data_IF_055984307090
#
_entry.id   IF_055984307090
#
_cell.length_a   1.000
_cell.length_b   1.000
_cell.length_c   1.000
_cell.angle_alpha   90.00
_cell.angle_beta   90.00
_cell.angle_gamma   90.00
#
_symmetry.space_group_name_H-M   'P 1'
#
loop_
_entity.id
_entity.type
_entity.pdbx_description
1 polymer ?
#
# COMPACT_ATOMS: atom_id res chain seq x y z
N UNK A 1 3.47 14.34 -6.65
CA UNK A 1 3.69 13.39 -6.72
C UNK A 1 3.24 11.80 -6.62
N UNK A 2 3.50 10.80 -7.50
CA UNK A 2 3.27 9.70 -7.27
C UNK A 2 3.55 8.56 -5.72
N UNK A 3 3.17 8.02 -4.71
CA UNK A 3 3.22 7.62 -4.02
C UNK A 3 3.30 6.21 -4.28
N UNK A 4 4.02 5.13 -3.43
CA UNK A 4 3.55 4.10 -3.10
C UNK A 4 2.61 3.79 -1.99
N UNK A 5 2.09 2.93 -1.84
CA UNK A 5 0.56 2.42 -0.86
C UNK A 5 1.59 1.84 0.40
N UNK A 6 2.97 1.01 -0.35
CA UNK A 6 3.94 0.24 0.48
C UNK A 6 4.54 1.37 1.15
N UNK A 7 4.72 0.87 2.74
CA UNK A 7 5.88 1.82 2.98
C UNK A 7 6.41 1.15 4.36
N UNK A 8 7.56 2.16 4.96
CA UNK A 8 8.39 1.58 6.39
C UNK A 8 8.81 2.76 7.11
N UNK A 9 8.77 3.21 8.05
CA UNK A 9 9.24 4.17 9.20
C UNK A 9 9.91 4.02 10.24
N UNK A 10 11.14 4.09 10.55
CA UNK A 10 11.16 4.09 12.18
C UNK A 10 12.01 4.99 12.69
N UNK A 11 11.82 5.60 13.93
CA UNK A 11 12.61 6.08 14.75
C UNK A 11 13.03 5.76 15.74
N UNK A 12 13.68 6.21 16.66
CA UNK A 12 14.09 5.88 18.15
C UNK A 12 15.41 6.64 18.83
N UNK A 13 14.63 6.78 19.86
CA UNK A 13 15.09 8.69 20.34
C UNK A 13 14.98 8.40 22.23
N UNK A 14 15.99 9.25 22.70
CA UNK A 14 15.36 9.19 24.30
C UNK A 14 15.43 10.68 24.37
N UNK A 15 13.50 10.66 24.92
CA UNK A 15 13.88 11.94 25.21
C UNK A 15 13.04 11.90 27.02
N UNK A 16 13.46 12.90 27.87
CA UNK A 16 13.35 13.08 29.50
C UNK A 16 13.55 11.98 30.11
N UNK A 17 14.50 11.11 29.37
CA UNK A 17 14.78 9.19 29.86
C UNK A 17 13.95 8.55 30.16
N UNK A 18 13.14 8.98 28.87
CA UNK A 18 12.37 7.35 28.20
C UNK A 18 13.04 7.43 26.77
N UNK A 19 13.29 5.99 26.37
CA UNK A 19 13.44 5.59 24.95
C UNK A 19 12.31 5.01 24.46
N UNK A 20 12.16 5.93 23.40
CA UNK A 20 11.01 6.21 22.72
C UNK A 20 11.10 5.23 21.19
N UNK A 21 10.66 4.37 20.69
CA UNK A 21 10.78 3.74 19.50
C UNK A 21 9.56 3.71 19.15
N UNK A 22 8.62 4.41 17.84
CA UNK A 22 8.16 4.27 16.91
C UNK A 22 8.34 3.67 15.69
N UNK A 23 7.97 3.11 15.46
CA UNK A 23 7.34 1.89 13.69
C UNK A 23 6.16 2.02 12.98
N UNK A 24 6.30 2.41 12.20
CA UNK A 24 5.03 3.15 11.47
C UNK A 24 5.14 1.70 9.78
N UNK A 25 4.33 1.18 9.09
CA UNK A 25 4.62 0.27 7.86
C UNK A 25 2.83 0.86 7.46
N UNK A 26 2.53 0.36 6.13
CA UNK A 26 1.69 0.17 5.47
C UNK A 26 1.38 -0.99 4.46
N UNK A 27 0.52 -1.20 4.56
CA UNK A 27 0.30 -2.16 3.01
C UNK A 27 -0.66 -1.88 1.97
N UNK A 28 -1.00 -2.44 1.16
CA UNK A 28 -2.21 -2.02 0.20
C UNK A 28 -3.38 -1.99 0.74
N UNK A 29 -4.10 -0.92 0.56
CA UNK A 29 -5.88 -1.05 1.37
C UNK A 29 -6.33 -0.04 0.55
N UNK A 30 -7.92 -0.63 0.38
CA UNK A 30 -9.05 0.92 -0.20
C UNK A 30 -9.04 2.12 0.30
N UNK A 31 -9.05 2.02 1.75
CA UNK A 31 -9.53 2.82 2.85
C UNK A 31 -8.37 3.27 3.60
N UNK A 32 -8.29 4.60 4.16
CA UNK A 32 -7.10 4.68 4.88
C UNK A 32 -7.91 3.55 6.41
N UNK A 33 -7.21 2.81 6.88
CA UNK A 33 -7.63 1.78 7.79
C UNK A 33 -5.98 1.81 9.37
N UNK A 34 -6.33 2.32 10.06
CA UNK A 34 -5.26 2.29 11.18
C UNK A 34 -5.74 1.43 12.56
N UNK A 35 -4.45 1.06 12.72
CA UNK A 35 -4.16 0.47 13.62
C UNK A 35 -3.08 0.94 14.86
N UNK A 36 -3.05 0.92 16.10
CA UNK A 36 -1.57 1.09 17.04
C UNK A 36 -1.30 -0.07 17.94
N UNK A 37 -0.43 -0.35 17.90
CA UNK A 37 0.40 -0.74 19.02
C UNK A 37 0.51 0.31 20.18
N UNK A 38 0.13 0.05 21.39
CA UNK A 38 1.03 0.96 22.51
C UNK A 38 0.63 0.24 23.74
N UNK A 39 2.03 0.70 24.79
CA UNK A 39 1.75 0.19 26.05
C UNK A 39 0.41 0.30 26.40
N UNK A 40 -0.12 -0.84 27.57
CA UNK A 40 -1.19 -0.22 28.10
C UNK A 40 -1.39 0.87 29.27
N UNK A 41 0.11 1.24 29.75
CA UNK A 41 -0.21 2.21 30.17
C UNK A 41 -0.38 3.64 30.06
N UNK A 42 -0.29 3.99 28.59
CA UNK A 42 -0.52 4.89 27.34
C UNK A 42 -1.27 4.67 26.85
N UNK A 43 -2.70 4.29 26.89
CA UNK A 43 -3.67 4.26 25.53
C UNK A 43 -4.36 5.45 25.56
N UNK A 44 -4.04 6.70 25.97
CA UNK A 44 -4.44 7.54 25.64
C UNK A 44 -3.45 8.32 24.29
N UNK A 45 -2.96 7.46 23.89
CA UNK A 45 -2.24 7.72 22.65
C UNK A 45 -2.31 7.45 21.56
N UNK A 46 -3.61 6.14 21.58
CA UNK A 46 -4.15 5.91 20.38
C UNK A 46 -4.58 6.54 19.27
N UNK A 47 -5.54 7.39 20.12
CA UNK A 47 -6.45 8.36 19.67
C UNK A 47 -5.50 9.97 19.04
N UNK A 48 -4.41 10.42 19.50
CA UNK A 48 -3.58 10.98 19.11
C UNK A 48 -2.89 10.61 17.68
N UNK A 49 -1.97 9.71 18.06
CA UNK A 49 -1.52 9.05 17.45
C UNK A 49 -2.62 9.21 15.96
N UNK A 50 -3.18 8.45 15.84
CA UNK A 50 -4.33 7.91 14.49
C UNK A 50 -4.51 9.47 14.42
N UNK A 51 -5.02 10.28 14.60
CA UNK A 51 -5.18 11.82 13.66
C UNK A 51 -4.00 12.43 13.68
N UNK A 52 -2.81 12.24 14.22
CA UNK A 52 -1.72 12.71 13.68
C UNK A 52 -1.11 12.39 12.32
N UNK A 53 -1.37 10.61 12.06
CA UNK A 53 -0.95 10.17 10.70
C UNK A 53 -2.36 10.50 9.66
N UNK A 54 -3.62 10.08 9.99
CA UNK A 54 -4.31 10.90 9.55
C UNK A 54 -4.38 12.05 8.52
N UNK A 55 -3.91 12.94 9.22
CA UNK A 55 -3.84 14.30 8.93
C UNK A 55 -2.40 14.61 7.89
N UNK A 56 -1.54 13.33 7.54
CA UNK A 56 -0.16 13.56 6.55
C UNK A 56 -0.32 12.05 5.87
N UNK A 57 -1.46 11.25 5.90
CA UNK A 57 -1.69 9.87 5.16
C UNK A 57 -3.16 9.86 4.53
N UNK A 58 -3.94 9.30 3.59
CA UNK A 58 -5.13 9.50 3.25
C UNK A 58 -5.55 8.13 2.85
N UNK A 59 -4.69 7.41 2.40
CA UNK A 59 -5.26 5.56 2.03
C UNK A 59 -4.05 4.66 2.46
N UNK A 60 -4.37 3.93 2.90
CA UNK A 60 -3.59 2.45 3.17
C UNK A 60 -3.71 1.79 4.90
N UNK A 61 -4.05 0.99 4.55
CA UNK A 61 -3.69 -0.22 5.82
C UNK A 61 -2.21 0.58 6.57
N UNK A 62 -2.94 0.97 7.65
CA UNK A 62 -1.33 1.51 8.54
C UNK A 62 -1.15 0.51 9.96
N UNK A 63 0.18 0.34 10.02
CA UNK A 63 0.28 -0.29 11.57
C UNK A 63 1.60 0.19 12.43
N UNK A 64 0.85 1.33 13.47
CA UNK A 64 1.83 2.13 14.32
C UNK A 64 2.34 1.16 15.40
N UNK A 65 3.42 0.86 15.91
CA UNK A 65 3.91 0.44 17.24
C UNK A 65 4.55 0.95 17.15
N UNK A 66 4.41 1.65 18.80
CA UNK A 66 5.18 2.66 19.67
C UNK A 66 5.76 1.91 20.97
N UNK A 67 6.85 2.30 21.38
CA UNK A 67 7.22 1.12 22.63
C UNK A 67 7.76 2.74 23.61
N UNK A 68 7.76 2.50 24.77
CA UNK A 68 8.23 3.34 25.65
C UNK A 68 8.79 2.90 27.05
N UNK A 69 9.93 2.99 27.23
CA UNK A 69 11.28 2.22 28.13
C UNK A 69 11.19 3.37 28.95
N UNK A 70 10.99 3.29 30.50
CA UNK A 70 11.88 4.60 31.60
C UNK A 70 13.02 4.17 31.56
N UNK A 71 14.64 4.34 31.43
CA UNK A 71 15.56 4.36 31.77
C UNK A 71 15.91 4.86 33.34
N UNK A 72 15.11 5.77 33.79
CA UNK A 72 15.22 5.96 35.08
C UNK A 72 14.09 5.07 35.81
N UNK A 73 14.33 4.67 37.14
CA UNK A 73 12.89 4.02 37.72
C UNK A 73 12.15 5.32 38.31
N UNK A 74 10.95 4.83 37.53
CA UNK A 74 9.69 5.79 37.94
C UNK A 74 9.63 5.97 39.58
N UNK A 75 9.22 7.10 39.99
CA UNK A 75 9.07 7.35 40.59
C UNK A 75 8.00 7.21 41.76
N UNK A 76 7.96 6.00 42.84
CA UNK A 76 7.12 5.03 43.37
C UNK A 76 6.96 5.70 44.25
N UNK A 77 5.39 6.19 44.37
CA UNK A 77 4.57 7.11 45.41
C UNK A 77 4.04 5.57 46.70
N UNK A 78 4.88 5.58 47.54
CA UNK A 78 4.00 4.50 48.62
C UNK A 78 3.32 5.28 49.69
N UNK A 79 2.06 4.99 49.45
CA UNK A 79 0.76 5.49 50.39
C UNK A 79 0.69 4.71 51.57
N UNK A 80 0.06 5.14 52.10
CA UNK A 80 0.12 4.26 53.87
C UNK A 80 -1.50 4.65 53.77
N UNK A 81 -2.30 3.26 53.86
CA UNK A 81 -3.96 3.42 54.00
C UNK A 81 -3.61 3.38 55.99
N UNK A 82 -3.92 4.73 56.24
CA UNK A 82 -4.09 4.91 57.66
C UNK A 82 -5.06 4.54 58.61
N UNK A 83 -6.64 4.22 57.57
CA UNK A 83 -7.71 3.75 57.86
C UNK A 83 -7.44 2.41 58.65
N UNK A 84 -6.08 1.16 57.91
CA UNK A 84 -6.10 0.01 58.06
C UNK A 84 -5.15 -0.17 58.86
N UNK A 85 -3.90 0.64 58.75
CA UNK A 85 -3.03 0.83 60.23
C UNK A 85 -3.88 0.80 61.34
N UNK A 86 -4.62 1.88 61.36
CA UNK A 86 -5.30 1.90 62.57
C UNK A 86 -5.92 0.75 63.20
N UNK A 87 -6.88 0.03 62.45
CA UNK A 87 -7.48 -0.82 62.41
C UNK A 87 -6.98 -2.08 63.38
N UNK A 88 -5.32 -2.38 62.21
CA UNK A 88 -4.17 -3.56 63.31
C UNK A 88 -4.04 -3.11 64.09
N UNK A 89 -3.86 -1.88 64.54
CA UNK A 89 -3.37 -1.34 65.79
C UNK A 89 -3.82 -1.29 67.00
N UNK A 90 -5.53 -1.27 66.55
CA UNK A 90 -6.20 -1.66 67.77
C UNK A 90 -6.48 -2.99 67.95
N UNK A 91 -6.57 -3.90 67.08
CA UNK A 91 -6.77 -5.22 67.38
C UNK A 91 -5.83 -5.57 68.41
N UNK A 92 -4.31 -5.26 67.49
CA UNK A 92 -3.58 -5.98 68.38
C UNK A 92 -3.34 -5.54 69.73
N UNK A 93 -3.64 -4.75 70.27
CA UNK A 93 -4.00 -3.32 71.12
C UNK A 93 -4.91 -4.23 72.05
N UNK A 94 -6.16 -4.41 71.49
CA UNK A 94 -6.95 -5.17 72.73
C UNK A 94 -6.96 -6.68 72.53
N UNK A 95 -5.81 -7.32 71.57
CA UNK A 95 -5.30 -8.78 71.82
C UNK A 95 -4.62 -9.15 73.04
N UNK A 96 -3.36 -7.88 73.10
CA UNK A 96 -2.45 -7.50 74.47
C UNK A 96 -3.34 -7.17 75.88
N UNK A 97 -4.09 -6.36 75.71
CA UNK A 97 -4.68 -6.06 76.97
C UNK A 97 -5.65 -7.08 77.35
N UNK A 98 -6.59 -8.27 75.87
CA UNK A 98 -7.77 -9.23 76.98
C UNK A 98 -6.66 -10.50 76.99
N UNK A 99 -5.42 -11.06 77.01
CA UNK A 99 -4.66 -12.19 77.16
C UNK A 99 -3.43 -11.50 77.89
N UNK A 100 -3.39 -10.81 78.37
CA UNK A 100 -2.18 -9.87 79.12
C UNK A 100 -1.16 -10.54 78.23
N UNK A 101 -1.00 -10.21 77.26
CA UNK A 101 0.29 -10.56 76.64
C UNK A 101 1.04 -9.03 76.90
N UNK A 102 2.52 -9.05 76.31
CA UNK A 102 3.65 -8.17 76.44
C UNK A 102 3.08 -7.39 75.23
N UNK A 103 2.92 -6.02 75.19
CA UNK A 103 2.72 -5.30 73.80
C UNK A 103 3.94 -5.04 73.65
N UNK A 104 4.20 -5.69 72.06
CA UNK A 104 5.36 -5.09 71.61
C UNK A 104 4.67 -4.64 69.63
N UNK A 105 3.73 -3.75 69.91
CA UNK A 105 3.43 -3.37 68.55
C UNK A 105 4.86 -2.28 68.23
N UNK A 106 5.31 -2.55 67.39
CA UNK A 106 6.29 -1.57 66.24
C UNK A 106 6.02 -1.50 65.46
N UNK A 107 6.59 -0.33 64.98
CA UNK A 107 6.71 -0.16 62.66
C UNK A 107 6.66 -1.84 62.33
N UNK A 108 7.70 -2.53 63.02
CA UNK A 108 8.51 -3.78 62.26
C UNK A 108 7.63 -4.30 62.01
N UNK A 109 6.62 -4.75 63.31
CA UNK A 109 5.13 -5.56 62.90
C UNK A 109 4.20 -4.98 62.03
N UNK A 110 3.83 -3.92 62.26
CA UNK A 110 2.80 -3.10 61.38
C UNK A 110 3.46 -3.36 59.93
N UNK A 111 4.74 -3.17 59.83
CA UNK A 111 5.25 -3.33 58.19
C UNK A 111 4.66 -4.71 57.45
N UNK A 112 4.80 -5.62 58.20
CA UNK A 112 4.43 -7.22 57.58
C UNK A 112 3.33 -6.91 57.22
N UNK A 113 2.23 -6.49 57.46
CA UNK A 113 0.62 -6.31 56.81
C UNK A 113 1.05 -5.10 55.70
N UNK A 114 0.78 -6.23 54.16
CA UNK A 114 1.36 -5.28 52.86
C UNK A 114 0.25 -4.82 52.56
N UNK A 115 -0.95 -4.80 52.91
CA UNK A 115 -2.98 -4.33 52.77
C UNK A 115 -2.29 -3.32 53.09
N UNK A 116 -1.29 -2.71 54.15
CA UNK A 116 -1.62 -1.06 54.70
C UNK A 116 -0.53 -0.23 53.79
N UNK A 117 0.31 -0.95 53.08
CA UNK A 117 0.73 -0.36 51.86
C UNK A 117 0.35 -0.29 50.63
N UNK A 118 -0.11 0.80 49.72
CA UNK A 118 -0.30 0.69 48.28
C UNK A 118 0.91 1.68 47.57
N UNK A 119 1.40 0.83 46.93
CA UNK A 119 2.38 0.94 45.78
C UNK A 119 1.83 1.48 44.59
N UNK A 120 1.55 3.29 43.86
CA UNK A 120 1.45 3.34 42.89
C UNK A 120 2.43 4.34 42.24
N UNK A 121 2.34 4.37 40.98
CA UNK A 121 3.62 5.26 40.16
C UNK A 121 3.01 6.55 40.00
N UNK A 122 3.59 7.56 39.92
CA UNK A 122 3.23 8.93 39.60
C UNK A 122 2.30 9.08 38.69
N UNK A 123 1.10 9.64 38.57
CA UNK A 123 0.41 10.16 37.53
C UNK A 123 1.61 10.83 36.67
N UNK A 124 1.48 10.20 35.31
CA UNK A 124 2.40 10.58 34.06
C UNK A 124 2.02 11.74 33.51
N UNK A 125 2.19 12.65 33.80
CA UNK A 125 2.08 13.93 32.13
C UNK A 125 1.29 13.56 31.11
N UNK A 126 0.32 13.08 31.01
CA UNK A 126 0.07 12.89 29.12
C UNK A 126 0.63 13.80 28.26
N UNK A 127 0.64 15.29 28.63
CA UNK A 127 1.04 16.42 27.64
C UNK A 127 2.37 16.06 27.54
N UNK A 128 3.35 15.71 28.15
CA UNK A 128 4.69 15.97 28.93
C UNK A 128 5.22 14.46 27.54
N UNK A 129 4.43 13.34 28.07
CA UNK A 129 4.55 12.20 27.16
C UNK A 129 4.06 12.28 25.39
N UNK A 130 2.93 13.03 25.42
CA UNK A 130 2.70 13.13 24.07
C UNK A 130 4.22 14.24 23.29
N UNK A 131 4.25 14.98 23.79
CA UNK A 131 4.94 15.68 23.25
C UNK A 131 6.23 14.93 22.94
N UNK A 132 7.00 13.67 23.72
CA UNK A 132 8.59 13.27 23.71
C UNK A 132 7.72 12.14 22.17
N UNK A 133 6.63 11.41 22.23
CA UNK A 133 6.47 10.47 21.36
C UNK A 133 5.55 11.56 20.05
N UNK A 134 5.54 12.41 20.01
CA UNK A 134 5.01 12.95 18.84
C UNK A 134 6.56 13.45 18.16
N UNK A 135 7.05 13.81 18.87
CA UNK A 135 8.78 13.84 18.03
C UNK A 135 8.95 13.03 17.39
N UNK A 136 9.20 11.30 18.10
CA UNK A 136 9.54 11.00 17.56
C UNK A 136 8.96 10.19 16.29
N UNK A 137 7.54 10.10 16.55
CA UNK A 137 6.65 10.58 15.69
C UNK A 137 6.22 10.73 14.26
N UNK A 138 6.51 12.20 14.61
CA UNK A 138 7.20 12.75 13.30
C UNK A 138 8.16 12.61 11.88
N UNK A 139 9.31 12.18 13.11
CA UNK A 139 10.64 11.62 12.37
C UNK A 139 9.88 10.59 11.40
N UNK A 140 9.39 9.51 12.18
CA UNK A 140 8.98 7.98 11.99
C UNK A 140 7.60 8.22 10.65
N UNK A 141 7.00 8.92 10.35
CA UNK A 141 6.16 9.56 9.70
C UNK A 141 6.57 10.16 8.50
N UNK A 142 7.73 11.32 8.89
CA UNK A 142 8.78 11.58 7.88
C UNK A 142 9.32 10.89 6.91
N UNK A 143 10.38 9.46 7.70
CA UNK A 143 11.00 8.22 7.36
C UNK A 143 10.26 7.70 6.08
N UNK A 144 8.67 7.47 6.73
CA UNK A 144 8.03 6.23 6.22
C UNK A 144 7.26 7.60 4.76
N UNK A 145 6.64 8.87 4.87
CA UNK A 145 6.45 9.49 3.78
C UNK A 145 7.95 9.73 2.49
N UNK A 146 8.79 9.58 2.66
CA UNK A 146 9.80 9.57 1.73
C UNK A 146 10.48 8.29 1.34
N UNK A 147 9.84 7.29 2.38
CA UNK A 147 10.42 5.86 1.33
C UNK A 147 9.21 5.63 0.40
N UNK A 148 8.11 5.77 0.47
CA UNK A 148 6.73 5.86 -0.26
C UNK A 148 6.80 6.65 -1.70
N UNK A 149 7.38 7.93 -1.63
CA UNK A 149 7.91 8.74 -2.37
C UNK A 149 9.02 8.29 -3.35
N UNK A 150 9.79 8.14 -2.56
CA UNK A 150 10.81 6.81 -3.65
C UNK A 150 10.44 6.00 -4.58
N UNK A 151 9.67 4.99 -3.46
CA UNK A 151 9.16 3.60 -4.27
C UNK A 151 8.14 4.01 -4.93
N UNK A 152 7.36 5.20 -4.79
CA UNK A 152 6.15 5.57 -5.62
C UNK A 152 7.22 6.11 -7.29
N UNK A 153 8.01 6.81 -6.93
CA UNK A 153 8.82 7.47 -8.30
C UNK A 153 9.05 6.09 -9.07
N UNK A 154 9.84 5.01 -8.47
CA UNK A 154 10.13 3.28 -8.96
C UNK A 154 9.33 2.84 -9.69
N UNK A 155 8.33 2.65 -9.33
CA UNK A 155 7.07 2.24 -9.59
C UNK A 155 6.37 2.92 -10.85
N UNK A 156 6.31 4.68 -10.73
CA UNK A 156 6.39 5.27 -11.92
C UNK A 156 7.28 5.35 -13.00
N UNK A 157 8.49 4.92 -13.41
CA UNK A 157 9.74 4.74 -13.96
C UNK A 157 9.41 3.05 -14.75
N UNK A 158 8.93 2.65 -13.92
CA UNK A 158 8.70 0.86 -14.52
C UNK A 158 7.69 0.79 -15.33
N UNK A 159 6.48 1.62 -14.88
CA UNK A 159 5.36 1.57 -15.57
C UNK A 159 5.83 2.27 -17.13
N UNK A 160 6.74 3.61 -17.35
CA UNK A 160 6.73 4.07 -18.23
C UNK A 160 7.53 3.61 -19.17
N UNK A 161 8.76 2.73 -19.08
CA UNK A 161 9.77 1.98 -19.77
C UNK A 161 8.97 0.83 -19.76
N UNK A 162 7.46 0.51 -19.40
CA UNK A 162 6.28 -0.93 -19.98
C UNK A 162 6.14 -0.15 -21.29
N UNK A 163 5.30 0.97 -20.72
CA UNK A 163 4.87 2.30 -22.33
C UNK A 163 5.36 2.35 -23.21
N UNK A 164 6.52 2.16 -23.54
CA UNK A 164 7.67 2.18 -24.51
C UNK A 164 7.27 0.69 -25.21
N UNK A 165 7.84 0.20 -24.68
CA UNK A 165 7.46 -1.37 -24.97
C UNK A 165 6.58 -1.84 -25.68
N UNK A 166 5.11 -1.73 -25.64
CA UNK A 166 3.72 -1.77 -25.59
C UNK A 166 4.20 -0.84 -26.81
N UNK A 167 4.56 0.13 -26.95
CA UNK A 167 4.07 1.46 -28.39
C UNK A 167 5.20 0.68 -29.38
N UNK A 168 6.43 -0.14 -29.16
CA UNK A 168 7.07 -0.45 -29.94
C UNK A 168 6.65 -2.12 -30.67
N UNK A 169 5.64 -2.60 -29.67
CA UNK A 169 4.89 -3.55 -30.01
C UNK A 169 3.80 -3.26 -31.47
N UNK A 170 2.93 -2.19 -30.65
CA UNK A 170 1.93 -1.14 -31.81
C UNK A 170 2.61 -1.01 -32.97
N UNK A 171 3.85 -0.35 -33.01
CA UNK A 171 4.61 0.16 -33.80
C UNK A 171 4.39 -1.06 -34.89
N UNK A 172 5.06 -2.12 -35.03
CA UNK A 172 4.89 -3.18 -35.52
C UNK A 172 4.07 -3.86 -36.03
N UNK A 173 2.91 -3.77 -35.09
CA UNK A 173 1.76 -4.08 -35.64
C UNK A 173 0.97 -3.57 -37.01
N UNK A 174 1.12 -2.19 -36.68
CA UNK A 174 0.83 -0.98 -37.62
C UNK A 174 1.18 -1.35 -38.90
N UNK A 175 2.96 -1.48 -39.13
CA UNK A 175 3.66 -2.04 -40.10
C UNK A 175 3.38 -3.14 -40.77
N UNK A 176 3.14 -4.37 -39.96
CA UNK A 176 2.89 -5.35 -40.69
C UNK A 176 1.39 -5.77 -40.96
N UNK A 177 0.54 -4.85 -40.35
CA UNK A 177 -0.65 -5.48 -40.64
C UNK A 177 -1.52 -4.92 -42.75
N UNK A 178 -0.91 -3.72 -42.85
CA UNK A 178 -0.99 -3.58 -44.69
C UNK A 178 -0.07 -5.03 -45.32
N UNK A 179 0.87 -5.48 -45.02
CA UNK A 179 1.82 -6.56 -45.50
C UNK A 179 0.85 -8.32 -45.56
N UNK A 180 0.30 -8.16 -44.39
CA UNK A 180 -0.80 -9.85 -44.05
C UNK A 180 -1.67 -9.65 -45.40
N UNK A 181 -2.13 -8.24 -45.83
CA UNK A 181 -3.38 -8.26 -46.73
C UNK A 181 -2.55 -8.50 -48.28
N UNK A 182 -1.75 -7.92 -47.93
CA UNK A 182 -1.12 -8.14 -49.55
C UNK A 182 -0.90 -9.72 -49.94
N UNK A 183 -0.37 -9.92 -48.65
CA UNK A 183 0.67 -11.41 -48.82
C UNK A 183 -0.70 -12.07 -48.82
N UNK A 184 -2.27 -11.96 -48.53
CA UNK A 184 -3.65 -12.54 -48.54
C UNK A 184 -3.68 -13.01 -49.53
N UNK A 185 -4.00 -11.63 -50.20
CA UNK A 185 -4.08 -11.05 -51.77
C UNK A 185 -3.77 -12.05 -52.84
N UNK A 186 -2.21 -12.02 -52.54
CA UNK A 186 -1.27 -13.26 -53.51
C UNK A 186 -1.64 -14.36 -53.27
N UNK A 187 -1.99 -14.94 -52.44
CA UNK A 187 -2.22 -16.12 -52.14
C UNK A 187 -3.03 -16.48 -52.34
N UNK A 188 -4.41 -15.78 -52.88
CA UNK A 188 -5.74 -16.39 -53.25
C UNK A 188 -5.51 -15.91 -54.38
N UNK A 189 -4.80 -15.43 -55.08
CA UNK A 189 -4.53 -15.26 -56.63
C UNK A 189 -4.00 -16.46 -57.14
N UNK A 190 -2.87 -16.48 -56.51
CA UNK A 190 -2.19 -18.01 -56.82
C UNK A 190 -2.73 -19.48 -56.52
N UNK A 191 -3.75 -19.34 -55.45
CA UNK A 191 -4.47 -20.26 -55.54
C UNK A 191 -6.18 -20.81 -56.40
N UNK A 192 -6.70 -19.35 -56.61
CA UNK A 192 -7.68 -19.27 -57.82
C UNK A 192 -7.29 -19.88 -58.97
N UNK A 193 -5.74 -19.19 -59.69
CA UNK A 193 -5.11 -19.43 -61.06
C UNK A 193 -4.85 -21.37 -60.44
N UNK A 194 -4.12 -22.09 -59.53
CA UNK A 194 -4.19 -23.26 -59.62
C UNK A 194 -5.28 -24.36 -59.71
N UNK A 195 -6.38 -23.79 -58.96
CA UNK A 195 -8.08 -24.23 -59.14
C UNK A 195 -8.88 -24.21 -60.29
N UNK A 196 -8.29 -23.15 -60.92
CA UNK A 196 -9.88 -22.86 -62.03
C UNK A 196 -8.72 -22.74 -63.13
N UNK A 197 -7.74 -23.05 -63.63
CA UNK A 197 -6.82 -23.12 -64.56
C UNK A 197 -7.57 -23.48 -66.13
N UNK A 198 -8.76 -23.32 -66.60
CA UNK A 198 -9.61 -23.68 -67.55
C UNK A 198 -10.94 -22.55 -67.23
N UNK A 199 -10.85 -21.77 -66.20
CA UNK A 199 -12.28 -21.10 -66.15
C UNK A 199 -12.06 -19.55 -66.14
N UNK A 200 -12.54 -18.34 -66.48
CA UNK A 200 -12.24 -16.75 -67.07
C UNK A 200 -12.58 -17.15 -65.30
N UNK A 201 -11.19 -16.57 -64.79
CA UNK A 201 -11.38 -15.49 -63.39
C UNK A 201 -12.35 -14.75 -63.28
N UNK A 202 -13.30 -14.12 -62.36
CA UNK A 202 -13.93 -13.19 -62.10
C UNK A 202 -13.06 -12.13 -61.50
N UNK A 203 -12.32 -11.29 -61.68
CA UNK A 203 -11.32 -10.25 -61.13
C UNK A 203 -12.50 -9.29 -59.99
N UNK A 204 -12.93 -9.28 -60.36
CA UNK A 204 -14.51 -8.53 -59.19
C UNK A 204 -14.40 -9.34 -58.45
N UNK A 205 -15.01 -10.45 -58.12
CA UNK A 205 -15.04 -11.27 -57.38
C UNK A 205 -13.62 -11.13 -56.02
N UNK A 206 -12.80 -11.21 -56.53
CA UNK A 206 -11.46 -11.22 -55.73
C UNK A 206 -11.07 -10.48 -54.74
N UNK A 207 -11.28 -9.18 -55.98
CA UNK A 207 -11.58 -8.02 -55.38
C UNK A 207 -12.17 -6.96 -54.44
N UNK A 208 -13.38 -8.41 -54.20
CA UNK A 208 -14.49 -8.01 -53.43
C UNK A 208 -14.12 -8.90 -52.22
N UNK A 209 -13.60 -10.37 -52.21
CA UNK A 209 -13.24 -10.89 -51.14
C UNK A 209 -11.81 -10.81 -50.56
N UNK A 210 -11.09 -10.05 -51.28
CA UNK A 210 -9.66 -9.14 -50.91
C UNK A 210 -10.37 -7.39 -49.63
N UNK A 211 -11.28 -7.30 -50.18
CA UNK A 211 -11.86 -5.91 -49.55
C UNK A 211 -12.55 -6.72 -48.24
N UNK A 212 -13.25 -7.64 -48.34
CA UNK A 212 -14.12 -8.44 -47.15
C UNK A 212 -12.68 -8.48 -46.20
N UNK A 213 -11.97 -9.24 -46.60
CA UNK A 213 -10.69 -9.76 -45.47
C UNK A 213 -10.13 -8.44 -44.99
N UNK A 214 -9.61 -7.65 -46.07
CA UNK A 214 -8.77 -6.72 -45.17
C UNK A 214 -9.63 -5.56 -44.26
N UNK A 215 -10.87 -5.41 -44.57
CA UNK A 215 -11.80 -5.35 -44.01
C UNK A 215 -12.06 -5.75 -42.09
N UNK A 216 -11.87 -7.24 -42.33
CA UNK A 216 -11.93 -8.08 -41.04
C UNK A 216 -10.86 -8.36 -40.77
N UNK A 217 -9.38 -8.13 -41.13
CA UNK A 217 -8.27 -8.11 -40.32
C UNK A 217 -7.57 -6.67 -39.85
N UNK A 218 -8.54 -5.80 -40.26
CA UNK A 218 -8.36 -4.53 -39.89
C UNK A 218 -8.03 -3.49 -38.35
N UNK A 219 -7.02 -3.16 -38.09
CA UNK A 219 -6.43 -3.10 -37.07
C UNK A 219 -6.03 -1.96 -36.19
N UNK A 220 -6.36 -0.50 -37.46
CA UNK A 220 -6.00 0.64 -37.61
C UNK A 220 -6.82 1.27 -36.20
N UNK A 221 -8.11 0.87 -36.31
CA UNK A 221 -8.44 1.82 -35.13
C UNK A 221 -8.21 1.64 -33.48
N UNK A 222 -8.11 0.59 -33.41
CA UNK A 222 -7.55 -0.23 -31.74
C UNK A 222 -5.91 -0.10 -31.79
N UNK A 223 -4.97 0.07 -32.66
CA UNK A 223 -3.93 0.88 -32.31
C UNK A 223 -3.70 2.17 -31.74
N UNK A 224 -4.69 3.40 -32.77
CA UNK A 224 -4.43 4.70 -32.56
C UNK A 224 -5.22 4.84 -31.13
N UNK A 225 -6.47 4.02 -30.98
CA UNK A 225 -6.82 3.75 -29.64
C UNK A 225 -6.04 3.54 -28.71
N UNK A 226 -4.86 2.45 -28.93
CA UNK A 226 -4.22 2.11 -27.70
C UNK A 226 -3.16 2.93 -27.51
N UNK A 227 -2.23 3.10 -28.64
CA UNK A 227 -1.52 4.70 -27.98
C UNK A 227 -2.39 5.75 -27.53
N UNK A 228 -3.19 6.36 -27.70
CA UNK A 228 -4.01 7.44 -26.83
C UNK A 228 -3.99 7.13 -25.90
N UNK A 229 -4.71 5.75 -25.24
CA UNK A 229 -4.95 5.16 -24.18
C UNK A 229 -3.23 5.00 -23.25
N UNK A 230 -2.25 4.70 -23.70
CA UNK A 230 -0.76 4.66 -23.16
C UNK A 230 -0.14 6.46 -23.27
N UNK A 231 -0.46 7.00 -24.03
CA UNK A 231 -0.59 8.53 -23.67
C UNK A 231 -0.99 9.17 -22.65
N UNK A 232 -2.34 8.64 -22.63
CA UNK A 232 -2.90 9.44 -21.25
C UNK A 232 -2.18 8.40 -19.72
N UNK A 233 -1.86 7.17 -19.70
CA UNK A 233 -1.64 6.73 -19.00
C UNK A 233 -0.21 7.35 -18.44
N UNK A 234 0.80 8.15 -19.66
CA UNK A 234 1.95 8.28 -19.01
C UNK A 234 1.46 9.89 -18.27
N UNK A 235 0.61 10.82 -19.20
CA UNK A 235 0.35 11.84 -18.47
C UNK A 235 -0.64 11.53 -17.25
N UNK A 236 -1.31 10.55 -16.64
CA UNK A 236 -1.65 10.35 -15.39
C UNK A 236 -0.58 10.12 -14.18
N UNK A 237 1.19 9.43 -15.10
CA UNK A 237 2.30 8.87 -14.37
C UNK A 237 2.75 10.32 -13.83
N UNK A 238 2.34 11.64 -14.54
CA UNK A 238 2.97 12.95 -14.26
C UNK A 238 2.16 13.56 -13.16
N UNK A 239 1.15 13.21 -13.10
CA UNK A 239 0.36 13.94 -12.15
C UNK A 239 0.47 14.01 -10.42
N UNK A 240 -0.07 15.25 -10.11
CA UNK A 240 -0.28 15.34 -8.94
C UNK A 240 -1.53 14.85 -7.68
N UNK A 241 -2.22 14.28 -9.03
CA UNK A 241 -3.59 14.18 -8.20
C UNK A 241 -3.70 12.52 -8.08
N UNK A 242 -4.83 12.00 -7.42
CA UNK A 242 -5.10 10.31 -7.07
C UNK A 242 -5.62 9.87 -8.13
N UNK A 243 -4.76 9.30 -8.76
CA UNK A 243 -5.30 8.50 -9.78
C UNK A 243 -5.65 7.36 -10.09
N UNK A 244 -5.44 6.25 -9.41
CA UNK A 244 -5.33 4.72 -9.13
C UNK A 244 -6.64 4.54 -9.60
N UNK A 245 -8.10 5.10 -9.62
CA UNK A 245 -9.35 4.51 -10.43
C UNK A 245 -9.48 4.91 -11.73
N UNK A 246 -8.35 5.81 -11.74
CA UNK A 246 -8.49 6.52 -13.39
C UNK A 246 -7.53 5.57 -14.06
N UNK A 247 -6.27 4.86 -13.49
CA UNK A 247 -5.34 4.06 -13.94
C UNK A 247 -5.79 2.84 -14.10
N UNK A 248 -7.03 2.51 -13.11
CA UNK A 248 -7.59 1.22 -13.36
C UNK A 248 -8.23 0.98 -14.96
N UNK A 249 -8.61 1.75 -14.91
CA UNK A 249 -10.06 2.08 -15.83
C UNK A 249 -9.44 2.02 -17.23
N UNK A 250 -8.46 3.04 -17.53
CA UNK A 250 -7.33 2.99 -19.09
C UNK A 250 -6.61 1.80 -18.78
N UNK A 251 -5.86 0.96 -18.31
CA UNK A 251 -5.67 -0.08 -17.99
C UNK A 251 -6.49 -1.45 -18.73
N UNK A 252 -8.01 -1.61 -18.15
CA UNK A 252 -8.63 -2.33 -18.75
C UNK A 252 -8.82 -2.03 -20.08
N UNK A 253 -8.98 -0.81 -20.81
CA UNK A 253 -9.26 -0.66 -21.82
C UNK A 253 -7.67 -0.90 -22.98
N UNK A 254 -6.76 -0.52 -22.24
CA UNK A 254 -5.14 -0.97 -23.60
C UNK A 254 -5.83 -2.57 -22.98
N UNK A 255 -5.97 -3.20 -22.11
CA UNK A 255 -6.07 -5.25 -22.46
C UNK A 255 -7.35 -5.25 -24.00
N UNK A 256 -8.41 -4.46 -23.68
CA UNK A 256 -9.25 -4.06 -24.44
C UNK A 256 -9.38 -4.51 -25.74
N UNK A 257 -8.61 -3.20 -26.58
CA UNK A 257 -7.75 -3.04 -27.26
C UNK A 257 -6.95 -4.07 -28.00
N UNK A 258 -6.09 -4.15 -26.86
CA UNK A 258 -4.55 -5.40 -27.57
C UNK A 258 -5.53 -6.78 -27.36
N UNK A 259 -6.81 -6.61 -26.75
CA UNK A 259 -7.67 -7.74 -27.24
C UNK A 259 -8.29 -8.12 -28.18
N UNK A 260 -9.00 -7.10 -29.05
CA UNK A 260 -9.47 -6.73 -30.00
C UNK A 260 -8.23 -7.03 -30.99
N UNK A 261 -7.11 -6.09 -31.17
CA UNK A 261 -6.26 -6.75 -32.32
C UNK A 261 -6.08 -8.11 -32.25
N UNK A 262 -5.92 -8.95 -30.92
CA UNK A 262 -5.39 -10.08 -31.29
C UNK A 262 -6.51 -11.10 -31.70
N UNK A 263 -7.02 -10.78 -32.03
CA UNK A 263 -8.81 -11.79 -32.59
C UNK A 263 -9.03 -11.60 -33.87
N UNK A 264 -8.59 -9.90 -34.23
CA UNK A 264 -8.59 -9.89 -35.55
C UNK A 264 -7.45 -10.42 -36.49
N UNK A 265 -6.15 -10.66 -35.58
CA UNK A 265 -4.67 -11.08 -36.13
C UNK A 265 -4.71 -12.50 -36.76
N UNK A 266 -4.43 -12.73 -37.98
CA UNK A 266 -4.89 -13.81 -38.92
C UNK A 266 -2.73 -14.18 -39.20
N UNK A 267 -2.32 -13.55 -38.34
CA UNK A 267 -0.35 -13.48 -38.49
C UNK A 267 0.18 -13.48 -37.19
N UNK A 268 0.99 -14.41 -37.21
CA UNK A 268 1.43 -15.42 -36.31
C UNK A 268 2.54 -14.25 -35.74
N UNK A 269 3.45 -13.40 -35.97
CA UNK A 269 4.15 -12.58 -35.38
C UNK A 269 3.26 -11.18 -35.36
N UNK A 270 2.03 -10.90 -35.54
CA UNK A 270 1.15 -10.14 -34.88
C UNK A 270 0.63 -10.54 -33.26
N UNK A 271 0.13 -12.07 -33.63
CA UNK A 271 -0.19 -12.31 -32.54
C UNK A 271 1.05 -12.79 -31.68
N UNK A 272 2.17 -12.67 -31.35
CA UNK A 272 3.36 -12.83 -30.55
C UNK A 272 3.71 -11.69 -30.28
N UNK A 273 3.49 -10.29 -30.93
CA UNK A 273 3.57 -8.92 -30.54
C UNK A 273 1.75 -8.56 -29.39
N UNK A 274 1.01 -9.05 -29.57
CA UNK A 274 -0.39 -9.29 -28.74
C UNK A 274 0.24 -9.79 -27.35
N UNK A 275 1.17 -11.19 -27.46
CA UNK A 275 0.84 -11.88 -26.54
C UNK A 275 1.70 -11.17 -25.80
N UNK A 276 3.26 -10.22 -26.19
CA UNK A 276 4.33 -9.61 -25.63
C UNK A 276 3.25 -7.96 -24.57
N UNK A 277 2.36 -7.71 -25.50
CA UNK A 277 1.91 -6.15 -25.06
C UNK A 277 0.76 -6.57 -23.57
N UNK A 278 0.16 -7.64 -24.15
CA UNK A 278 -1.09 -8.35 -22.88
C UNK A 278 -0.50 -8.88 -21.47
N UNK A 279 1.55 -9.23 -21.32
CA UNK A 279 1.79 -9.83 -20.48
C UNK A 279 2.85 -8.17 -19.96
N UNK A 280 2.93 -6.77 -20.53
CA UNK A 280 3.45 -5.88 -20.13
C UNK A 280 2.18 -5.44 -19.81
N UNK A 281 1.08 -5.38 -19.72
CA UNK A 281 -0.26 -4.49 -19.36
C UNK A 281 -0.61 -5.09 -18.13
N UNK A 282 -0.60 -6.82 -17.73
CA UNK A 282 -0.46 -7.23 -16.58
C UNK A 282 0.37 -6.84 -16.29
N UNK A 283 1.46 -6.62 -15.77
CA UNK A 283 2.59 -6.12 -15.09
C UNK A 283 2.48 -4.70 -14.84
N UNK A 284 1.90 -3.74 -15.56
CA UNK A 284 1.40 -2.20 -15.13
C UNK A 284 0.23 -2.85 -14.74
N UNK A 285 -1.37 -3.11 -14.74
CA UNK A 285 -1.78 -3.49 -13.39
C UNK A 285 -1.52 -4.04 -12.18
N UNK A 286 -0.60 -4.49 -11.77
CA UNK A 286 -0.28 -5.11 -10.69
C UNK A 286 0.32 -3.97 -10.04
N UNK A 287 1.05 -3.09 -10.93
CA UNK A 287 2.25 -2.06 -10.25
C UNK A 287 1.25 -0.84 -9.90
N UNK A 288 -0.15 -0.46 -11.01
CA UNK A 288 -0.82 0.40 -10.57
C UNK A 288 -1.75 0.18 -9.20
N UNK A 289 -1.86 -0.90 -8.74
CA UNK A 289 -2.33 -1.20 -7.91
C UNK A 289 -2.08 -0.85 -6.44
N UNK A 290 -0.32 -0.64 -6.58
CA UNK A 290 0.29 -0.67 -5.24
C UNK A 290 0.55 1.35 -5.67
N UNK A 291 0.30 1.99 -6.14
CA UNK A 291 0.15 3.88 -6.53
C UNK A 291 -0.92 4.63 -5.66
N UNK A 292 -0.44 5.34 -4.81
CA UNK A 292 -1.68 6.26 -4.57
C UNK A 292 -1.28 7.53 -5.85
#
# INVERSE_FOLDING_TARGET
MIKSMTGYGRCQKTIDGMNITVEIKSVNHRYFEFSSRVPRSYGFLDEKIKSYVQSRVSRGKIECYVQIEALESEDCIVEINHSLASGYYNALKELADRYYLKNDISVSLLSRYTDIFSVHKAEADEEKIWNAVCEVLSEAVDAFISMREIEGKKLSDDILSRCVTILDCVSFVEERSPQTVKEYNEKLLARMNEVLSDVHVDEQRILTEAAIYADKVAVAEETVRLRSHIEQLRTFMQSEEAIGRKTDFLVQEINREANTIGSKAQDVEIAKRVIAIKAEVEKIREQVQNIE
#
